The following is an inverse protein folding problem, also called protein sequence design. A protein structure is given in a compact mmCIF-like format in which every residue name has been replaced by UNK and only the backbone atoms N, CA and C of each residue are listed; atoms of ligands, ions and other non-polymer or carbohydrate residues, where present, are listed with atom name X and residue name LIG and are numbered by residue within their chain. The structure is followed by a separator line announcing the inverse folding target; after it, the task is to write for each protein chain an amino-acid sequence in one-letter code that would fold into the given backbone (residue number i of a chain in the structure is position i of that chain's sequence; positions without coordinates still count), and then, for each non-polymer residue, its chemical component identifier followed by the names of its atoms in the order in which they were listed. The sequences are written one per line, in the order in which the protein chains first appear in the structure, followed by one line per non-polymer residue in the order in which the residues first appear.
data_IF_887617091028
#
_entry.id   IF_887617091028
#
_cell.length_a   1.000
_cell.length_b   1.000
_cell.length_c   1.000
_cell.angle_alpha   90.00
_cell.angle_beta   90.00
_cell.angle_gamma   90.00
#
_symmetry.space_group_name_H-M   'P 1'
#
loop_
_entity.id
_entity.type
_entity.pdbx_description
1 polymer ?
#
# COMPACT_ATOMS: atom_id res chain seq x y z
N UNK A 1 -22.78 -52.85 8.56
CA UNK A 1 -22.67 -53.98 8.03
C UNK A 1 -21.27 -53.69 7.14
N UNK A 2 -20.24 -53.78 7.33
CA UNK A 2 -18.96 -53.91 6.16
C UNK A 2 -18.54 -52.37 6.33
N UNK A 3 -18.00 -51.45 7.20
CA UNK A 3 -16.52 -51.73 7.21
C UNK A 3 -15.73 -52.38 6.10
N UNK A 4 -14.65 -51.23 5.96
CA UNK A 4 -13.63 -50.80 4.71
C UNK A 4 -12.23 -49.67 5.18
N UNK A 5 -11.93 -50.10 6.15
CA UNK A 5 -10.53 -49.40 6.40
C UNK A 5 -9.79 -49.69 5.53
N UNK A 6 -9.04 -48.55 5.69
CA UNK A 6 -7.15 -48.70 5.23
C UNK A 6 -6.39 -47.90 6.09
N UNK A 7 -5.77 -48.67 6.41
CA UNK A 7 -4.59 -48.34 7.58
C UNK A 7 -3.53 -48.25 6.96
N UNK A 8 -2.24 -46.97 7.54
CA UNK A 8 -0.90 -47.60 7.25
C UNK A 8 0.13 -46.71 6.35
N UNK A 9 1.15 -46.14 6.38
CA UNK A 9 2.05 -46.73 7.94
C UNK A 9 3.19 -45.28 7.59
N UNK A 10 3.56 -44.90 8.71
CA UNK A 10 4.64 -43.87 9.11
C UNK A 10 6.17 -44.63 8.46
N UNK A 11 7.18 -43.50 8.62
CA UNK A 11 8.24 -43.50 8.05
C UNK A 11 8.88 -42.44 7.82
N UNK A 12 10.12 -42.01 9.43
CA UNK A 12 11.37 -41.83 9.68
C UNK A 12 11.92 -40.58 8.43
N UNK A 13 12.45 -39.78 8.86
CA UNK A 13 13.49 -39.85 10.16
C UNK A 13 15.24 -40.02 9.14
N UNK A 14 15.51 -38.89 8.38
CA UNK A 14 16.94 -38.90 8.07
C UNK A 14 17.52 -37.47 8.30
N UNK A 15 18.75 -37.34 9.20
CA UNK A 15 19.16 -36.50 8.84
C UNK A 15 21.18 -36.66 9.49
N UNK A 16 21.58 -35.71 8.55
CA UNK A 16 23.29 -35.98 8.80
C UNK A 16 23.81 -34.72 7.89
N UNK A 17 24.88 -33.90 8.16
CA UNK A 17 25.21 -33.36 9.35
C UNK A 17 25.74 -31.51 9.32
N UNK A 18 26.43 -31.35 10.25
CA UNK A 18 27.25 -30.41 10.06
C UNK A 18 28.42 -30.37 10.37
N UNK A 19 29.83 -29.66 9.61
CA UNK A 19 30.96 -29.96 10.17
C UNK A 19 31.99 -29.08 8.81
N UNK A 20 32.54 -27.85 10.10
CA UNK A 20 33.37 -27.05 9.19
C UNK A 20 34.50 -26.98 9.47
N UNK A 21 36.24 -26.41 9.54
CA UNK A 21 36.36 -25.00 9.17
C UNK A 21 37.82 -25.16 8.33
N UNK A 22 38.07 -24.47 7.68
CA UNK A 22 39.64 -23.53 7.40
C UNK A 22 39.62 -22.52 6.32
N UNK A 23 40.49 -21.12 6.38
CA UNK A 23 41.39 -20.79 7.14
C UNK A 23 42.82 -21.21 6.39
N UNK A 24 43.15 -19.37 6.04
CA UNK A 24 44.13 -18.89 6.15
C UNK A 24 45.16 -18.84 4.69
N UNK A 25 44.92 -17.44 4.09
CA UNK A 25 46.25 -17.63 2.98
C UNK A 25 45.96 -15.61 2.90
N UNK A 26 46.58 -15.10 4.04
CA UNK A 26 47.26 -13.47 3.50
C UNK A 26 48.41 -13.63 2.92
N UNK A 27 48.69 -12.71 2.37
CA UNK A 27 49.90 -12.15 1.03
C UNK A 27 50.03 -10.60 1.00
N UNK A 28 51.06 -10.23 1.51
CA UNK A 28 51.57 -8.90 1.91
C UNK A 28 51.43 -8.34 0.06
N UNK A 29 51.95 -6.84 0.98
CA UNK A 29 52.40 -6.10 -0.26
C UNK A 29 53.66 -6.29 -0.90
N UNK A 30 54.56 -5.20 -1.96
CA UNK A 30 55.19 -4.12 -1.46
C UNK A 30 55.16 -2.59 -1.63
N UNK A 31 55.90 -2.04 -0.65
CA UNK A 31 55.55 -0.54 -0.82
C UNK A 31 56.14 0.36 -1.67
N UNK A 32 55.83 1.48 -2.88
CA UNK A 32 56.62 2.44 -2.91
C UNK A 32 57.62 2.88 -4.17
N UNK A 33 57.73 4.11 -4.39
CA UNK A 33 58.07 5.24 -4.01
C UNK A 33 57.35 7.01 -4.28
N UNK A 34 57.89 7.57 -3.22
CA UNK A 34 57.15 8.97 -3.42
C UNK A 34 57.53 9.90 -4.43
N UNK A 35 56.98 10.89 -4.97
CA UNK A 35 56.99 12.19 -5.77
C UNK A 35 56.70 13.06 -5.37
N UNK A 36 57.26 14.03 -4.62
CA UNK A 36 56.50 15.56 -4.44
C UNK A 36 56.53 16.13 -5.67
N UNK A 37 55.76 17.01 -6.02
CA UNK A 37 55.49 17.95 -7.25
C UNK A 37 54.85 18.82 -7.06
N UNK A 38 55.06 19.86 -6.38
CA UNK A 38 54.05 21.30 -6.14
C UNK A 38 53.89 21.57 -7.69
N UNK A 39 52.67 22.12 -7.65
CA UNK A 39 51.73 23.17 -8.98
C UNK A 39 50.23 23.46 -8.75
N UNK A 40 49.99 24.53 -7.95
CA UNK A 40 48.60 25.33 -7.81
C UNK A 40 48.56 25.60 -9.10
N UNK A 41 47.44 25.50 -10.10
CA UNK A 41 46.73 26.18 -10.38
C UNK A 41 44.95 25.77 -10.87
N UNK A 42 44.13 26.15 -10.54
CA UNK A 42 42.97 26.63 -10.72
C UNK A 42 42.17 25.14 -11.23
N UNK A 43 41.51 24.20 -10.88
CA UNK A 43 40.16 23.95 -10.56
C UNK A 43 39.48 24.54 -10.16
N UNK A 44 38.83 25.23 -11.39
CA UNK A 44 37.33 26.47 -11.08
C UNK A 44 36.25 24.68 -10.66
N UNK A 45 36.06 24.37 -9.33
CA UNK A 45 35.17 23.68 -8.66
C UNK A 45 33.80 24.79 -8.90
N UNK A 46 33.02 24.17 -9.79
CA UNK A 46 31.47 24.46 -10.14
C UNK A 46 30.69 24.55 -9.02
N UNK A 47 30.53 25.49 -8.65
CA UNK A 47 30.18 26.37 -6.92
C UNK A 47 28.48 26.41 -7.51
N UNK A 48 27.69 25.78 -8.59
CA UNK A 48 26.72 26.31 -9.10
C UNK A 48 25.61 25.40 -8.87
N UNK A 49 25.41 24.06 -8.21
CA UNK A 49 24.49 23.10 -7.85
C UNK A 49 23.81 23.28 -7.13
N UNK A 50 23.86 24.50 -5.82
CA UNK A 50 23.06 24.75 -5.01
C UNK A 50 22.11 26.26 -5.48
N UNK A 51 22.02 27.26 -6.57
CA UNK A 51 21.91 28.40 -6.58
C UNK A 51 20.43 27.98 -7.77
N UNK A 52 20.01 26.75 -7.91
CA UNK A 52 18.44 26.83 -8.82
C UNK A 52 17.60 27.42 -7.95
N UNK A 53 16.43 27.57 -8.29
CA UNK A 53 15.70 28.11 -7.57
C UNK A 53 14.74 26.61 -7.54
N UNK A 54 14.95 25.87 -7.52
CA UNK A 54 14.40 24.53 -7.60
C UNK A 54 15.10 23.95 -6.36
N UNK A 55 16.08 24.10 -6.45
CA UNK A 55 16.92 23.76 -5.21
C UNK A 55 16.63 24.33 -4.29
N UNK A 56 16.62 25.67 -4.40
CA UNK A 56 16.21 26.41 -3.23
C UNK A 56 14.44 26.11 -2.36
N UNK A 57 14.13 26.14 -3.74
CA UNK A 57 12.04 25.46 -2.98
C UNK A 57 12.28 23.86 -2.42
N UNK A 58 13.00 23.37 -2.94
CA UNK A 58 12.96 21.89 -2.08
C UNK A 58 13.61 22.20 -0.97
N UNK A 59 14.87 23.01 -0.86
CA UNK A 59 15.09 23.42 0.46
C UNK A 59 14.33 23.88 1.61
N UNK A 60 13.67 24.69 0.60
CA UNK A 60 12.78 25.39 1.57
C UNK A 60 11.28 24.18 2.21
N UNK A 61 10.59 23.23 1.52
CA UNK A 61 10.05 22.28 1.31
C UNK A 61 10.50 21.31 2.52
N UNK A 62 11.69 20.67 2.52
CA UNK A 62 12.39 19.77 3.56
C UNK A 62 12.27 20.67 4.99
N UNK A 63 12.95 22.04 4.79
CA UNK A 63 12.72 22.94 5.98
C UNK A 63 11.54 22.92 6.49
N UNK A 64 10.87 22.82 6.05
CA UNK A 64 9.08 23.04 6.49
C UNK A 64 8.54 21.70 6.58
N UNK A 65 8.63 20.30 6.78
CA UNK A 65 8.67 19.16 6.65
C UNK A 65 9.30 18.64 8.19
N UNK A 66 10.70 19.31 8.22
CA UNK A 66 11.15 18.35 9.18
C UNK A 66 10.44 18.88 10.66
N UNK A 67 10.53 18.13 11.53
CA UNK A 67 10.12 18.70 12.83
C UNK A 67 10.70 19.53 13.70
N UNK A 68 9.76 20.68 13.65
CA UNK A 68 10.19 21.49 14.73
C UNK A 68 10.92 20.72 16.25
N UNK A 69 11.22 21.96 16.79
CA UNK A 69 11.98 21.87 18.52
C UNK A 69 10.57 21.55 19.23
N UNK A 70 10.95 20.38 20.23
CA UNK A 70 9.64 19.61 21.19
C UNK A 70 9.33 21.43 22.01
N UNK A 71 9.99 22.32 22.07
CA UNK A 71 9.33 23.52 22.93
C UNK A 71 8.26 24.33 22.11
N UNK A 72 7.97 23.77 20.92
CA UNK A 72 6.93 24.74 20.56
C UNK A 72 5.72 24.69 21.00
N UNK A 73 4.97 25.48 20.97
CA UNK A 73 3.68 25.77 21.54
C UNK A 73 2.53 25.26 19.82
N UNK A 74 1.43 24.95 20.68
CA UNK A 74 0.18 24.40 19.78
C UNK A 74 0.12 24.82 18.36
N UNK A 75 0.23 26.52 18.72
CA UNK A 75 -0.57 27.22 17.77
C UNK A 75 0.43 27.35 16.63
N UNK A 76 1.37 27.31 16.85
CA UNK A 76 2.99 27.49 16.09
C UNK A 76 2.99 25.74 15.45
N UNK A 77 3.02 25.17 15.98
CA UNK A 77 3.11 23.41 15.32
C UNK A 77 2.23 23.70 14.36
N UNK A 78 0.20 23.75 14.58
CA UNK A 78 -0.87 24.57 13.67
C UNK A 78 -0.09 25.23 12.34
N UNK A 79 -0.34 26.52 12.87
CA UNK A 79 0.40 27.19 11.30
C UNK A 79 1.75 26.56 10.72
N UNK A 80 2.79 26.04 11.45
CA UNK A 80 3.81 25.16 10.43
C UNK A 80 3.05 24.33 9.61
N UNK A 81 1.91 23.33 10.28
CA UNK A 81 1.53 22.44 9.68
C UNK A 81 1.11 22.69 8.46
N UNK A 82 0.00 23.58 8.40
CA UNK A 82 -0.78 24.39 7.42
C UNK A 82 0.49 25.02 6.31
N UNK A 83 1.21 25.91 6.91
CA UNK A 83 2.00 26.56 5.80
C UNK A 83 2.95 25.36 5.12
N UNK A 84 3.58 24.13 5.49
CA UNK A 84 4.18 23.18 5.31
C UNK A 84 2.92 22.27 3.83
N UNK A 85 1.88 21.95 4.32
CA UNK A 85 0.92 21.53 3.45
C UNK A 85 0.72 22.38 1.89
N UNK A 86 0.22 23.42 2.47
CA UNK A 86 0.20 24.35 0.99
C UNK A 86 1.26 24.72 0.55
N UNK A 87 2.90 24.53 0.87
CA UNK A 87 4.39 24.55 -0.26
C UNK A 87 4.17 23.60 -0.86
N UNK A 88 3.93 22.32 0.07
CA UNK A 88 3.68 20.95 -0.96
C UNK A 88 2.78 20.83 -1.63
N UNK A 89 1.23 21.22 -1.67
CA UNK A 89 0.66 21.25 -2.90
C UNK A 89 1.12 22.50 -3.61
N UNK A 90 1.63 23.48 -3.52
CA UNK A 90 2.54 24.07 -4.77
C UNK A 90 3.39 23.74 -5.93
N UNK A 91 4.00 23.05 -4.91
CA UNK A 91 5.45 22.31 -5.26
C UNK A 91 5.25 21.03 -6.05
N UNK A 92 3.77 20.53 -5.86
CA UNK A 92 3.14 19.11 -6.53
C UNK A 92 2.73 19.54 -7.76
N UNK A 93 2.31 20.65 -8.42
CA UNK A 93 1.69 21.30 -9.65
C UNK A 93 3.35 21.87 -10.11
N UNK A 94 4.34 22.06 -9.81
CA UNK A 94 5.53 22.48 -10.64
C UNK A 94 5.84 21.84 -11.53
N UNK A 95 6.78 22.34 -12.26
CA UNK A 95 7.47 21.86 -13.19
C UNK A 95 8.31 20.48 -13.12
N UNK A 96 8.35 19.94 -14.18
CA UNK A 96 9.27 18.31 -14.09
C UNK A 96 10.83 18.84 -13.63
N UNK A 97 11.73 19.65 -13.72
CA UNK A 97 12.63 20.09 -13.15
C UNK A 97 12.76 19.86 -11.34
N UNK A 98 11.81 20.99 -10.84
CA UNK A 98 11.46 20.27 -9.52
C UNK A 98 10.95 19.01 -9.53
N UNK A 99 10.36 18.65 -9.35
CA UNK A 99 9.90 16.66 -9.23
C UNK A 99 11.56 16.29 -9.35
N UNK A 100 12.00 16.30 -10.29
CA UNK A 100 14.12 15.74 -10.45
C UNK A 100 14.59 16.34 -9.44
N UNK A 101 14.72 17.57 -9.39
CA UNK A 101 15.40 17.80 -8.21
C UNK A 101 14.36 17.17 -6.47
N UNK A 102 13.31 17.17 -6.06
CA UNK A 102 13.07 16.70 -5.41
C UNK A 102 13.20 14.74 -5.49
N UNK A 103 13.63 14.00 -6.28
CA UNK A 103 14.13 12.92 -6.37
C UNK A 103 15.21 12.36 -6.24
N UNK A 104 16.09 13.61 -7.12
CA UNK A 104 17.17 13.27 -6.65
C UNK A 104 17.86 13.74 -5.06
N UNK A 105 17.04 15.09 -4.61
CA UNK A 105 17.42 14.88 -2.84
C UNK A 105 17.16 13.74 -1.89
N UNK A 106 15.78 13.42 -2.88
CA UNK A 106 15.89 12.04 -1.56
C UNK A 106 16.25 10.78 -2.12
N UNK A 107 17.31 10.97 -2.78
CA UNK A 107 17.83 9.72 -2.97
C UNK A 107 19.55 10.11 -2.66
N UNK A 108 19.86 11.01 -2.83
CA UNK A 108 21.18 11.72 -2.35
C UNK A 108 21.05 11.90 -0.98
N UNK A 109 20.08 12.44 -0.48
CA UNK A 109 20.23 12.98 1.25
C UNK A 109 19.42 11.80 2.54
N UNK A 110 18.73 10.50 1.50
CA UNK A 110 18.10 9.33 2.19
C UNK A 110 17.37 10.15 3.80
N UNK A 111 16.72 11.26 3.68
CA UNK A 111 16.02 11.58 5.16
C UNK A 111 15.38 10.54 5.61
N UNK A 112 15.88 10.64 7.20
CA UNK A 112 15.41 9.80 8.28
C UNK A 112 14.06 10.01 8.59
N UNK A 113 13.26 11.62 8.52
CA UNK A 113 12.09 11.88 8.99
C UNK A 113 11.01 11.21 7.38
N UNK A 114 10.23 10.49 8.04
CA UNK A 114 9.10 10.29 7.05
C UNK A 114 8.58 11.04 6.31
N UNK A 115 7.84 12.38 6.88
CA UNK A 115 7.54 13.34 6.71
C UNK A 115 8.05 14.35 5.65
N UNK A 116 9.42 14.15 5.66
CA UNK A 116 10.26 14.62 4.58
C UNK A 116 10.43 14.00 3.13
N UNK A 117 10.38 12.70 3.51
CA UNK A 117 10.42 11.82 2.30
C UNK A 117 9.65 11.51 1.34
N UNK A 118 8.46 11.08 2.23
CA UNK A 118 7.03 11.53 1.89
C UNK A 118 6.83 12.40 0.83
N UNK A 119 6.97 13.90 1.41
CA UNK A 119 7.09 14.90 0.83
C UNK A 119 7.85 15.26 -0.74
N UNK A 120 8.77 14.84 -0.59
CA UNK A 120 9.63 14.65 -1.70
C UNK A 120 9.51 13.76 -2.70
N UNK A 121 9.00 12.37 -2.12
CA UNK A 121 8.47 11.27 -3.16
C UNK A 121 7.02 11.65 -3.81
N UNK A 122 6.27 13.12 -2.89
CA UNK A 122 5.35 13.46 -3.41
C UNK A 122 5.14 14.49 -5.14
N UNK A 123 6.15 15.23 -4.20
CA UNK A 123 6.64 16.05 -5.49
C UNK A 123 7.24 15.70 -6.63
N UNK A 124 8.29 14.81 -6.10
CA UNK A 124 9.00 13.95 -7.24
C UNK A 124 7.96 13.61 -8.58
N UNK A 125 6.84 12.72 -7.86
CA UNK A 125 5.89 11.74 -8.22
C UNK A 125 5.12 12.57 -9.12
N UNK A 126 4.19 14.00 -8.97
CA UNK A 126 2.95 14.99 -9.48
C UNK A 126 3.39 15.44 -10.14
N UNK A 127 4.71 16.27 -10.07
CA UNK A 127 5.73 17.42 -11.07
C UNK A 127 6.46 16.50 -12.53
N UNK A 128 6.93 15.40 -12.08
CA UNK A 128 8.38 14.71 -12.76
C UNK A 128 7.40 13.55 -12.82
N UNK A 129 6.28 12.73 -13.14
CA UNK A 129 5.28 11.43 -12.90
C UNK A 129 6.45 10.49 -13.72
N UNK A 130 7.16 10.59 -15.12
CA UNK A 130 7.70 9.93 -15.90
C UNK A 130 8.72 9.77 -15.57
N UNK A 131 9.46 10.45 -14.90
CA UNK A 131 10.95 10.58 -13.98
C UNK A 131 11.03 9.43 -12.91
N UNK A 132 9.26 9.60 -12.23
CA UNK A 132 9.52 9.22 -11.10
C UNK A 132 8.99 7.83 -10.86
N UNK A 133 8.28 7.42 -12.29
CA UNK A 133 7.47 6.42 -12.36
C UNK A 133 8.67 4.83 -12.02
N UNK A 134 9.74 5.02 -12.37
CA UNK A 134 11.28 3.81 -12.06
C UNK A 134 11.39 3.48 -10.47
N UNK A 135 11.08 4.77 -10.38
CA UNK A 135 11.43 4.43 -8.51
C UNK A 135 10.05 3.94 -7.64
N UNK A 136 8.70 4.34 -8.01
CA UNK A 136 7.90 4.26 -7.53
C UNK A 136 7.62 2.40 -7.99
N UNK A 137 8.00 2.07 -9.06
CA UNK A 137 7.45 0.81 -10.08
C UNK A 137 8.69 -0.20 -8.69
N UNK A 138 9.76 0.47 -8.09
CA UNK A 138 10.82 -0.48 -7.55
C UNK A 138 10.37 -0.57 -6.13
N UNK A 139 9.48 0.51 -5.38
CA UNK A 139 9.15 0.99 -3.96
C UNK A 139 8.03 -0.39 -3.69
N UNK A 140 7.42 -0.55 -4.76
CA UNK A 140 5.90 -1.10 -4.77
C UNK A 140 7.08 -2.82 -4.71
N UNK A 141 7.48 -3.14 -5.64
CA UNK A 141 7.76 -4.97 -5.90
C UNK A 141 8.86 -5.10 -5.45
N UNK A 142 9.84 -4.40 -5.32
CA UNK A 142 11.08 -5.17 -4.32
C UNK A 142 11.37 -4.82 -3.16
N UNK A 143 12.15 -5.71 -2.60
CA UNK A 143 11.93 -5.93 -0.49
C UNK A 143 13.22 -5.29 -0.39
N UNK A 144 12.97 -4.97 0.81
CA UNK A 144 14.61 -3.85 1.33
C UNK A 144 13.50 -2.29 1.70
N UNK A 145 13.22 -2.11 1.32
CA UNK A 145 12.81 -0.65 1.17
C UNK A 145 12.15 -0.64 2.43
N UNK A 146 11.69 1.08 3.14
CA UNK A 146 11.29 1.23 4.25
C UNK A 146 9.51 1.08 4.15
N UNK A 147 8.62 0.15 4.79
CA UNK A 147 7.47 0.38 4.61
C UNK A 147 6.67 1.81 4.25
N UNK A 148 6.84 2.57 5.25
CA UNK A 148 6.41 3.59 4.74
C UNK A 148 6.47 4.53 2.86
N UNK A 149 7.51 4.59 3.12
CA UNK A 149 7.71 4.71 0.93
C UNK A 149 7.36 3.85 0.18
N UNK A 150 6.91 2.80 0.78
CA UNK A 150 6.54 1.60 -0.54
C UNK A 150 5.01 1.65 0.39
N UNK A 151 4.08 1.85 1.57
CA UNK A 151 2.79 2.54 0.94
C UNK A 151 2.42 3.49 0.23
N UNK A 152 3.56 5.10 0.26
CA UNK A 152 3.44 6.11 -0.45
C UNK A 152 3.46 5.54 -1.61
N UNK A 153 4.42 5.22 -1.94
CA UNK A 153 4.78 4.27 -3.31
C UNK A 153 3.00 3.47 -4.67
N UNK A 154 2.68 2.49 -3.45
CA UNK A 154 1.47 2.42 -4.05
C UNK A 154 -0.07 3.29 -4.47
N UNK A 155 0.21 4.47 -3.68
CA UNK A 155 -0.89 5.58 -3.52
C UNK A 155 -0.47 6.67 -4.68
N UNK A 156 1.25 6.98 -5.19
CA UNK A 156 1.43 7.97 -5.76
C UNK A 156 1.40 6.93 -7.70
N UNK A 157 2.21 5.77 -7.23
CA UNK A 157 1.65 5.25 -8.54
C UNK A 157 0.30 5.14 -9.25
N UNK A 158 -0.83 5.10 -8.10
CA UNK A 158 -2.11 4.72 -8.54
C UNK A 158 -2.71 6.23 -8.89
N UNK A 159 -2.10 7.48 -8.85
CA UNK A 159 -2.45 8.70 -8.87
C UNK A 159 -1.77 9.52 -9.97
N UNK A 160 -0.50 9.15 -10.32
CA UNK A 160 0.49 9.25 -11.28
C UNK A 160 0.25 8.97 -12.22
N UNK A 161 0.74 7.21 -12.34
CA UNK A 161 0.76 6.43 -13.35
C UNK A 161 -0.70 5.10 -13.02
N UNK A 162 -1.93 5.81 -13.70
CA UNK A 162 -2.73 4.65 -12.78
C UNK A 162 -2.60 3.47 -13.72
N UNK A 163 -2.88 3.33 -15.22
CA UNK A 163 -2.47 2.11 -16.09
C UNK A 163 -1.77 1.69 -15.50
N UNK A 164 -0.19 2.17 -15.27
CA UNK A 164 0.70 0.93 -14.28
C UNK A 164 0.40 0.55 -13.57
N UNK A 165 -0.22 1.36 -12.21
CA UNK A 165 -0.95 0.34 -11.36
C UNK A 165 -1.43 -0.01 -11.30
N UNK A 166 -2.71 -0.64 -12.10
CA UNK A 166 -3.25 -1.82 -12.81
C UNK A 166 -2.41 -2.67 -12.85
N UNK A 167 -1.39 -2.84 -13.67
CA UNK A 167 -0.37 -3.77 -14.08
C UNK A 167 0.16 -4.29 -13.35
N UNK A 168 0.50 -3.53 -11.85
CA UNK A 168 1.42 -4.14 -10.64
C UNK A 168 0.46 -4.38 -9.79
N UNK A 169 -0.60 -3.85 -9.12
CA UNK A 169 -1.25 -4.03 -7.49
C UNK A 169 -2.31 -4.86 -8.07
N UNK A 170 -3.04 -4.91 -9.54
CA UNK A 170 -4.00 -5.75 -10.05
C UNK A 170 -3.54 -7.28 -9.92
N UNK A 171 -2.91 -7.85 -10.22
CA UNK A 171 -1.92 -9.19 -10.21
C UNK A 171 -1.69 -9.35 -8.95
N UNK A 172 -1.36 -8.77 -7.97
CA UNK A 172 -1.27 -9.21 -6.37
C UNK A 172 -2.48 -9.30 -5.59
N UNK A 173 -3.54 -8.55 -5.68
CA UNK A 173 -4.90 -8.49 -5.12
C UNK A 173 -5.16 -9.58 -5.88
N UNK A 174 -5.05 -10.70 -6.83
CA UNK A 174 -5.58 -11.82 -7.37
C UNK A 174 -5.02 -13.11 -6.59
N UNK A 175 -4.11 -12.80 -6.22
CA UNK A 175 -2.94 -14.28 -5.52
C UNK A 175 -4.34 -14.40 -4.06
N UNK A 176 -3.98 -15.84 -4.47
CA UNK A 176 -4.38 -16.63 -3.05
C UNK A 176 -3.75 -16.05 -1.86
N UNK A 177 -2.59 -16.13 -1.80
CA UNK A 177 -1.81 -15.77 -0.50
C UNK A 177 -0.20 -15.15 -1.32
N UNK A 178 -0.29 -13.75 -0.69
CA UNK A 178 0.92 -13.11 -0.68
C UNK A 178 2.45 -13.71 0.23
N UNK A 179 3.53 -14.02 -0.33
CA UNK A 179 4.66 -14.86 0.39
C UNK A 179 5.52 -13.97 0.41
N UNK A 180 5.64 -12.99 0.45
CA UNK A 180 6.46 -11.53 0.73
C UNK A 180 5.95 -10.90 1.53
N UNK A 181 6.75 -9.68 2.35
CA UNK A 181 6.04 -8.99 3.02
C UNK A 181 5.77 -7.50 2.09
N UNK A 182 4.40 -7.16 2.20
CA UNK A 182 3.99 -5.92 1.47
C UNK A 182 3.65 -5.07 2.22
N UNK A 183 3.30 -3.56 1.25
CA UNK A 183 2.54 -2.83 2.44
C UNK A 183 1.08 -3.40 2.71
N UNK A 184 0.46 -2.88 3.47
CA UNK A 184 -0.91 -3.29 3.72
C UNK A 184 -1.71 -3.91 2.47
N UNK A 185 -3.07 -4.80 2.69
CA UNK A 185 -3.26 -5.10 1.24
C UNK A 185 -4.78 -4.20 1.17
N UNK A 186 -5.02 -3.54 2.42
CA UNK A 186 -5.94 -1.99 2.06
C UNK A 186 -5.51 -1.38 1.49
N UNK A 187 -3.85 -0.66 1.46
CA UNK A 187 -3.22 -0.05 0.77
C UNK A 187 -3.53 -0.09 -0.76
N UNK A 188 -3.13 -1.50 -0.78
CA UNK A 188 -2.88 -2.52 -2.46
C UNK A 188 -4.37 -2.26 -2.58
N UNK A 189 -5.39 -2.42 -2.36
CA UNK A 189 -6.42 -2.17 -2.94
C UNK A 189 -7.21 -0.68 -3.00
N UNK A 190 -6.62 0.06 -2.06
CA UNK A 190 -6.44 1.57 -2.48
C UNK A 190 -6.23 2.29 -3.52
N UNK A 191 -4.95 1.83 -3.88
CA UNK A 191 -4.16 2.14 -5.01
C UNK A 191 -4.79 1.64 -6.16
N UNK A 192 -5.07 0.54 -6.10
CA UNK A 192 -5.68 -0.43 -7.31
C UNK A 192 -7.37 0.38 -7.62
N UNK A 193 -8.07 0.56 -6.21
CA UNK A 193 -9.07 1.27 -6.78
C UNK A 193 -9.23 2.60 -7.37
N UNK A 194 -8.05 3.56 -6.68
CA UNK A 194 -8.07 4.64 -7.47
C UNK A 194 -7.72 4.72 -8.65
N UNK A 195 -6.73 3.58 -9.39
CA UNK A 195 -6.15 3.43 -10.40
C UNK A 195 -7.29 3.20 -11.68
N UNK A 196 -8.44 2.07 -11.24
CA UNK A 196 -9.27 1.96 -12.13
C UNK A 196 -10.73 2.81 -12.27
N UNK A 197 -10.60 3.84 -10.96
CA UNK A 197 -11.17 5.38 -11.02
C UNK A 197 -11.06 5.93 -12.28
N UNK A 198 -9.68 6.33 -12.46
CA UNK A 198 -9.00 6.89 -13.69
C UNK A 198 -9.15 6.51 -15.15
N UNK A 199 -8.82 4.70 -15.10
CA UNK A 199 -9.02 4.52 -16.05
C UNK A 199 -10.18 3.84 -16.93
N UNK A 200 -10.92 3.70 -16.11
CA UNK A 200 -12.68 3.60 -16.14
C UNK A 200 -12.47 1.96 -16.41
N UNK A 201 -11.63 1.16 -15.60
CA UNK A 201 -11.74 -0.03 -15.07
C UNK A 201 -12.72 -0.61 -14.26
N UNK A 202 -13.47 -1.70 -14.90
CA UNK A 202 -14.51 -2.16 -13.70
C UNK A 202 -13.96 -2.72 -12.40
N UNK A 203 -14.07 -2.60 -11.33
CA UNK A 203 -13.40 -3.24 -10.46
C UNK A 203 -13.80 -4.36 -9.57
N UNK A 204 -14.98 -5.12 -10.50
CA UNK A 204 -15.37 -6.01 -9.41
C UNK A 204 -14.91 -7.55 -9.51
N UNK A 205 -14.19 -7.66 -10.46
CA UNK A 205 -14.11 -9.25 -10.53
C UNK A 205 -12.70 -9.57 -9.17
N UNK A 206 -11.86 -8.37 -9.29
CA UNK A 206 -11.09 -8.22 -7.80
C UNK A 206 -11.54 -8.10 -6.72
N UNK A 207 -12.69 -7.29 -6.32
CA UNK A 207 -13.02 -6.83 -5.52
C UNK A 207 -13.64 -8.59 -4.78
N UNK A 208 -14.10 -9.28 -5.80
CA UNK A 208 -14.78 -10.54 -5.93
C UNK A 208 -13.95 -11.18 -5.00
N UNK A 209 -12.63 -11.33 -5.46
CA UNK A 209 -11.48 -12.18 -5.28
C UNK A 209 -11.22 -11.74 -4.23
N UNK A 210 -10.90 -10.47 -3.72
CA UNK A 210 -10.32 -9.93 -2.15
C UNK A 210 -11.34 -10.53 -1.39
N UNK A 211 -12.42 -9.96 -1.15
CA UNK A 211 -13.73 -9.76 -0.49
C UNK A 211 -14.01 -11.90 -0.34
N UNK A 212 -13.88 -12.25 -1.12
CA UNK A 212 -13.78 -13.86 -0.62
C UNK A 212 -12.51 -14.83 -0.46
N UNK A 213 -11.27 -13.98 -0.28
CA UNK A 213 -10.06 -14.64 0.01
C UNK A 213 -10.13 -14.28 1.06
N UNK A 214 -10.17 -15.61 2.11
CA UNK A 214 -9.83 -16.08 3.82
C UNK A 214 -8.49 -15.58 4.12
N UNK A 215 -7.13 -15.86 3.05
CA UNK A 215 -6.33 -15.15 3.75
C UNK A 215 -5.94 -13.91 3.55
N UNK A 216 -6.40 -13.40 2.54
CA UNK A 216 -6.36 -11.28 2.84
C UNK A 216 -6.78 -11.17 3.78
N UNK A 217 -5.81 -9.86 4.59
CA UNK A 217 -6.17 -9.03 5.72
C UNK A 217 -7.47 -8.08 5.42
N UNK A 218 -7.97 -8.72 7.22
CA UNK A 218 -9.46 -8.14 7.12
C UNK A 218 -10.35 -6.89 6.55
N UNK A 219 -8.99 -6.16 6.84
CA UNK A 219 -9.19 -4.63 6.64
C UNK A 219 -9.57 -4.32 4.92
N UNK A 220 -8.79 -5.49 4.44
CA UNK A 220 -8.76 -5.33 2.49
C UNK A 220 -10.23 -6.15 2.04
N UNK A 221 -10.87 -7.13 2.89
CA UNK A 221 -11.87 -7.70 3.04
C UNK A 221 -12.83 -6.67 2.97
N UNK A 222 -12.78 -6.10 3.89
CA UNK A 222 -13.73 -5.28 4.64
C UNK A 222 -14.04 -4.03 3.81
N UNK A 223 -12.54 -3.07 3.09
CA UNK A 223 -12.91 -2.24 1.92
C UNK A 223 -13.49 -3.10 0.76
N UNK A 224 -13.11 -4.15 0.91
CA UNK A 224 -13.74 -5.27 -0.83
C UNK A 224 -15.29 -5.14 -0.88
N UNK A 225 -15.95 -5.63 0.44
CA UNK A 225 -17.30 -5.75 0.59
C UNK A 225 -18.06 -4.12 0.56
N UNK A 226 -17.47 -3.63 1.24
CA UNK A 226 -17.79 -2.06 1.22
C UNK A 226 -17.85 -1.46 -0.29
N UNK A 227 -16.82 -2.27 -1.11
CA UNK A 227 -16.99 -1.08 -2.51
C UNK A 227 -18.09 -2.24 -3.31
N UNK A 228 -18.11 -3.78 -3.36
CA UNK A 228 -18.83 -4.07 -3.61
C UNK A 228 -20.41 -3.62 -3.73
N UNK A 229 -21.00 -3.07 -2.86
CA UNK A 229 -22.19 -2.01 -2.62
C UNK A 229 -22.33 -1.23 -3.51
N UNK A 230 -21.52 -0.73 -3.86
CA UNK A 230 -21.29 0.77 -4.83
C UNK A 230 -21.09 0.23 -6.09
N UNK A 231 -20.93 -0.91 -6.67
CA UNK A 231 -21.01 -1.35 -7.87
C UNK A 231 -21.99 -2.64 -8.17
N UNK A 232 -23.45 -2.26 -8.17
CA UNK A 232 -24.14 -3.50 -7.83
C UNK A 232 -24.69 -4.10 -9.81
N UNK A 233 -24.44 -5.36 -9.15
CA UNK A 233 -24.16 -6.18 -10.62
C UNK A 233 -24.38 -7.84 -9.80
N UNK A 234 -24.77 -8.85 -10.93
CA UNK A 234 -24.71 -9.84 -10.63
C UNK A 234 -23.89 -10.57 -9.68
N UNK A 235 -22.32 -10.02 -10.30
CA UNK A 235 -21.29 -11.14 -9.83
C UNK A 235 -20.83 -10.29 -7.88
N UNK A 236 -21.35 -8.62 -8.08
CA UNK A 236 -21.30 -7.89 -6.60
C UNK A 236 -22.59 -9.06 -5.76
N UNK A 237 -23.40 -8.96 -5.98
CA UNK A 237 -24.54 -9.47 -5.14
C UNK A 237 -24.31 -10.84 -5.17
N UNK A 238 -23.87 -11.90 -5.69
CA UNK A 238 -23.59 -12.92 -5.24
C UNK A 238 -22.72 -13.46 -4.56
N UNK A 239 -21.27 -12.50 -4.39
CA UNK A 239 -20.01 -12.34 -3.49
C UNK A 239 -20.86 -11.55 -2.24
N UNK A 240 -21.42 -11.02 -2.13
CA UNK A 240 -22.04 -10.56 -1.09
C UNK A 240 -23.05 -11.24 -0.51
N UNK A 241 -23.68 -11.76 -1.03
CA UNK A 241 -24.28 -13.15 -0.08
C UNK A 241 -23.81 -14.01 0.18
N UNK A 242 -22.10 -14.47 -0.50
CA UNK A 242 -21.78 -15.59 0.16
C UNK A 242 -20.41 -15.20 1.24
N UNK A 243 -20.55 -14.08 1.12
CA UNK A 243 -19.85 -13.22 2.50
C UNK A 243 -20.66 -12.93 3.72
N UNK A 244 -21.43 -13.02 3.71
CA UNK A 244 -22.85 -12.56 4.50
C UNK A 244 -23.37 -13.96 4.86
N UNK A 245 -23.27 -15.19 4.61
CA UNK A 245 -23.34 -16.59 4.89
C UNK A 245 -22.30 -16.88 5.77
N UNK A 246 -20.90 -16.36 5.17
CA UNK A 246 -19.44 -17.02 5.50
C UNK A 246 -19.09 -17.31 7.17
N UNK A 247 -19.01 -18.60 7.54
CA UNK A 247 -18.42 -19.39 8.42
C UNK A 247 -16.90 -19.02 9.02
N UNK A 248 -16.58 -18.12 8.80
CA UNK A 248 -14.93 -17.94 9.52
C UNK A 248 -14.97 -17.25 10.54
N UNK A 249 -16.29 -16.98 10.98
CA UNK A 249 -15.74 -16.16 12.56
C UNK A 249 -15.82 -14.69 12.59
N UNK A 250 -15.70 -13.92 11.22
CA UNK A 250 -16.04 -12.66 10.98
C UNK A 250 -16.92 -12.06 10.81
N UNK A 251 -17.77 -11.98 12.11
CA UNK A 251 -19.07 -10.89 12.49
C UNK A 251 -19.16 -9.66 11.78
N UNK A 252 -17.89 -9.17 11.90
CA UNK A 252 -17.99 -7.83 10.98
C UNK A 252 -17.79 -7.64 9.83
N UNK A 253 -17.63 -8.45 8.91
CA UNK A 253 -17.73 -8.81 7.56
C UNK A 253 -19.06 -8.88 7.13
N UNK A 254 -19.32 -9.83 7.95
CA UNK A 254 -20.89 -10.37 7.25
C UNK A 254 -21.97 -9.39 7.62
N UNK A 255 -21.97 -8.54 8.49
CA UNK A 255 -22.47 -7.29 8.50
C UNK A 255 -22.25 -6.26 7.92
N UNK A 256 -20.80 -6.21 7.15
CA UNK A 256 -20.68 -4.99 5.79
C UNK A 256 -21.43 -5.33 4.82
N UNK A 257 -21.38 -6.97 5.11
CA UNK A 257 -21.97 -7.48 3.38
C UNK A 257 -23.16 -6.89 3.47
N UNK A 258 -23.99 -7.66 4.79
CA UNK A 258 -25.37 -6.98 5.05
C UNK A 258 -25.79 -5.32 4.62
N UNK A 259 -24.92 -4.90 5.25
CA UNK A 259 -25.24 -3.16 5.13
C UNK A 259 -25.35 -2.83 2.98
N UNK A 260 -24.20 -3.84 2.72
CA UNK A 260 -23.84 -3.62 1.15
C UNK A 260 -25.09 -3.91 0.61
N UNK A 261 -25.66 -5.23 1.06
CA UNK A 261 -26.68 -5.41 0.26
C UNK A 261 -27.81 -5.04 0.44
N UNK A 262 -28.47 -4.34 2.05
CA UNK A 262 -29.13 -3.03 1.78
C UNK A 262 -29.35 -1.76 1.19
N UNK A 263 -27.67 -1.39 1.01
CA UNK A 263 -27.71 -0.24 0.24
C UNK A 263 -27.79 -0.26 -1.46
N UNK A 264 -27.15 -1.47 -1.99
CA UNK A 264 -27.47 -1.73 -3.49
C UNK A 264 -28.55 -2.45 -3.86
N UNK A 265 -29.44 -2.95 -3.07
CA UNK A 265 -30.75 -4.09 -3.68
C UNK A 265 -32.08 -2.93 -3.73
N UNK A 266 -33.07 -3.70 -4.02
CA UNK A 266 -34.57 -2.81 -4.00
C UNK A 266 -35.13 -3.54 -2.80
N UNK A 267 -35.84 -2.82 -1.92
CA UNK A 267 -35.77 -3.28 -0.79
C UNK A 267 -37.00 -4.91 -0.59
N UNK A 268 -37.40 -4.80 -1.80
CA UNK A 268 -38.70 -6.35 -1.62
C UNK A 268 -37.00 -7.91 -1.18
N UNK A 269 -36.00 -7.21 -2.37
CA UNK A 269 -35.18 -8.08 -3.19
C UNK A 269 -34.26 -8.58 -1.52
N UNK A 270 -33.61 -7.17 -1.04
CA UNK A 270 -33.09 -7.52 0.41
C UNK A 270 -33.74 -7.80 1.58
N UNK A 271 -34.96 -7.94 1.73
CA UNK A 271 -35.95 -8.27 2.59
C UNK A 271 -36.19 -10.31 2.57
N UNK A 272 -36.16 -10.61 1.12
CA UNK A 272 -36.35 -11.81 1.30
C UNK A 272 -34.78 -12.18 1.48
N UNK A 273 -33.78 -11.56 1.17
CA UNK A 273 -32.42 -12.49 0.86
C UNK A 273 -32.25 -12.45 2.82
N UNK A 274 -32.42 -11.33 3.49
CA UNK A 274 -32.54 -11.67 5.21
C UNK A 274 -33.23 -11.67 6.03
N UNK A 275 -34.74 -12.53 5.34
CA UNK A 275 -35.34 -13.02 6.01
C UNK A 275 -34.69 -14.98 6.12
N UNK A 276 -34.31 -15.35 4.60
CA UNK A 276 -33.93 -16.02 4.62
C UNK A 276 -32.58 -16.27 5.69
N UNK A 277 -31.78 -15.66 5.59
CA UNK A 277 -30.34 -15.81 6.28
C UNK A 277 -31.02 -16.05 7.81
N UNK A 278 -31.74 -14.93 8.36
CA UNK A 278 -31.98 -14.82 9.54
C UNK A 278 -32.76 -16.31 10.12
N UNK A 279 -33.55 -17.07 9.23
CA UNK A 279 -34.18 -17.94 9.47
C UNK A 279 -33.10 -19.44 9.53
N UNK A 280 -31.60 -19.40 9.26
CA UNK A 280 -31.19 -20.07 9.06
C UNK A 280 -30.10 -19.72 10.13
N UNK A 281 -30.13 -18.59 10.68
CA UNK A 281 -28.79 -18.16 11.65
C UNK A 281 -28.60 -18.74 12.77
N UNK A 282 -27.42 -18.94 13.33
CA UNK A 282 -27.31 -19.62 14.49
C UNK A 282 -26.40 -19.01 15.53
N UNK A 283 -25.92 -17.90 15.28
CA UNK A 283 -24.95 -16.47 16.06
C UNK A 283 -26.12 -15.97 16.40
N UNK A 284 -26.77 -15.70 18.00
CA UNK A 284 -27.42 -14.63 18.27
C UNK A 284 -27.31 -13.22 18.25
N UNK A 285 -26.19 -12.71 17.86
CA UNK A 285 -25.51 -11.62 17.98
C UNK A 285 -25.53 -11.50 16.16
N UNK A 286 -25.54 -11.98 15.71
CA UNK A 286 -25.62 -11.71 14.05
C UNK A 286 -27.41 -11.56 14.04
N UNK A 287 -28.09 -12.63 14.43
CA UNK A 287 -29.63 -12.98 14.20
C UNK A 287 -30.28 -11.75 14.77
N UNK A 288 -29.60 -10.68 15.74
CA UNK A 288 -30.31 -9.82 16.25
C UNK A 288 -29.96 -8.76 15.43
N UNK A 289 -28.66 -8.16 14.71
CA UNK A 289 -28.54 -7.43 13.55
C UNK A 289 -29.08 -7.76 12.52
N UNK A 290 -29.49 -8.60 11.75
CA UNK A 290 -30.57 -8.93 11.11
C UNK A 290 -31.76 -8.58 11.37
N UNK A 291 -32.50 -8.81 12.24
CA UNK A 291 -33.93 -8.46 13.01
C UNK A 291 -33.49 -7.14 12.73
N UNK A 292 -32.83 -6.23 13.01
CA UNK A 292 -32.22 -4.80 12.96
C UNK A 292 -32.64 -4.58 11.56
N UNK A 293 -32.00 -4.85 11.28
CA UNK A 293 -31.52 -4.46 9.61
C UNK A 293 -32.90 -4.64 8.60
N UNK A 294 -34.03 -5.77 9.11
CA UNK A 294 -35.17 -6.46 8.57
C UNK A 294 -36.06 -5.48 8.84
N UNK A 295 -35.99 -4.50 10.29
CA UNK A 295 -37.15 -3.94 10.61
C UNK A 295 -36.87 -2.10 9.45
N UNK A 296 -35.63 -1.99 9.47
CA UNK A 296 -35.24 -0.92 9.16
C UNK A 296 -35.86 -0.88 7.30
N UNK A 297 -35.46 -2.33 6.38
CA UNK A 297 -35.49 -1.97 5.13
C UNK A 297 -37.10 -2.33 4.75
N UNK A 298 -37.50 -3.24 5.63
CA UNK A 298 -39.04 -4.15 5.39
C UNK A 298 -40.26 -3.57 5.58
N UNK A 299 -40.08 -2.78 7.51
CA UNK A 299 -41.23 -1.83 8.31
C UNK A 299 -41.92 -1.02 7.16
#
# INVERSE_FOLDING_TARGET
MVVGTLLGACGRGESIPAGPPGGRGAAEAPETPAGEGSGEQATSVSASADSSPEAAAITQLVRALTPPDLTWTSDRLDARFHAGRELLGRLKQGDPELGREALRRLLADNPEEITVRNGLLEVGAHSAPVDARPLLDQLVLEYGHRMSDRTEAVRLLAETSPARAEEILGPLLRQERLRQTMPDQEFLLAGWLTACERTGTDPVEVLATVAGNIFMQDAARHRAVQELGEHPGTLSRATLEVVLVESTGNGYLRRKAAQALASSLPAETACSIFKEVAEKEADRNMLIFLLNILEEVCG
#
